data_IF_973405664383
#
_entry.id   IF_973405664383
#
_cell.length_a   1.000
_cell.length_b   1.000
_cell.length_c   1.000
_cell.angle_alpha   90.00
_cell.angle_beta   90.00
_cell.angle_gamma   90.00
#
_symmetry.space_group_name_H-M   'P 1'
#
loop_
_entity.id
_entity.type
_entity.pdbx_description
1 polymer ?
#
# COMPACT_ATOMS: atom_id res chain seq x y z
N UNK A 1 10.29 13.29 -7.68
CA UNK A 1 9.46 12.06 -8.75
C UNK A 1 8.77 10.67 -8.07
N UNK A 2 7.66 10.01 -8.37
CA UNK A 2 7.63 8.69 -7.63
C UNK A 2 8.30 7.84 -7.92
N UNK A 3 8.91 7.17 -6.78
CA UNK A 3 10.22 6.10 -7.04
C UNK A 3 9.47 4.81 -8.00
N UNK A 4 10.28 4.01 -8.46
CA UNK A 4 10.10 3.38 -9.57
C UNK A 4 10.01 1.83 -8.56
N UNK A 5 8.77 1.16 -8.92
CA UNK A 5 8.65 -0.02 -8.27
C UNK A 5 9.58 -1.05 -9.16
N UNK A 6 10.37 -1.71 -8.40
CA UNK A 6 11.41 -2.82 -8.70
C UNK A 6 10.09 -4.54 -9.33
N UNK A 7 10.80 -5.33 -9.56
CA UNK A 7 10.36 -6.43 -10.33
C UNK A 7 10.27 -7.32 -8.53
N UNK A 8 11.51 -7.02 -7.68
CA UNK A 8 11.65 -7.57 -6.29
C UNK A 8 10.84 -7.36 -5.59
N UNK A 9 10.55 -5.66 -5.58
CA UNK A 9 9.79 -5.07 -4.27
C UNK A 9 8.10 -5.91 -4.66
N UNK A 10 7.76 -5.56 -6.06
CA UNK A 10 6.64 -5.86 -6.63
C UNK A 10 6.37 -7.60 -6.06
N UNK A 11 7.26 -8.43 -6.35
CA UNK A 11 7.45 -9.68 -5.64
C UNK A 11 7.51 -10.09 -4.09
N UNK A 12 7.96 -9.18 -3.70
CA UNK A 12 8.21 -9.67 -2.11
C UNK A 12 6.63 -9.24 -1.48
N UNK A 13 6.13 -7.69 -1.97
CA UNK A 13 4.73 -7.05 -1.56
C UNK A 13 3.46 -8.25 -1.79
N UNK A 14 3.74 -8.50 -3.12
CA UNK A 14 2.78 -9.35 -3.48
C UNK A 14 2.65 -10.53 -2.53
N UNK A 15 4.00 -12.05 -2.23
CA UNK A 15 4.45 -12.73 -1.02
C UNK A 15 3.74 -12.27 0.13
N UNK A 16 4.04 -11.43 0.75
CA UNK A 16 2.94 -10.68 2.19
C UNK A 16 1.86 -10.70 1.48
N UNK A 17 1.14 -10.30 1.08
CA UNK A 17 -0.09 -9.88 0.99
C UNK A 17 -1.16 -11.11 0.00
N UNK A 18 -0.74 -11.48 -0.42
CA UNK A 18 -1.41 -13.02 -0.74
C UNK A 18 -1.08 -14.03 0.30
N UNK A 19 -0.29 -14.20 1.19
CA UNK A 19 0.15 -15.29 2.18
C UNK A 19 -1.12 -15.29 3.26
N UNK A 20 -1.73 -14.08 3.55
CA UNK A 20 -2.87 -14.14 4.01
C UNK A 20 -3.83 -12.61 4.02
N UNK A 21 -4.13 -12.34 2.82
CA UNK A 21 -4.93 -11.20 2.96
C UNK A 21 -5.80 -10.50 3.28
N UNK A 22 -6.74 -11.40 3.45
CA UNK A 22 -8.01 -10.85 4.83
C UNK A 22 -6.89 -9.97 6.13
N UNK A 23 -6.27 -10.92 6.57
CA UNK A 23 -5.33 -10.35 7.66
C UNK A 23 -4.35 -9.06 7.53
N UNK A 24 -3.82 -9.25 6.53
CA UNK A 24 -3.06 -8.57 5.90
C UNK A 24 -3.67 -6.82 5.81
N UNK A 25 -5.19 -6.82 4.91
CA UNK A 25 -5.82 -6.00 5.02
C UNK A 25 -6.44 -5.25 5.90
N UNK A 26 -7.02 -6.17 6.93
CA UNK A 26 -7.17 -5.30 8.07
C UNK A 26 -5.69 -4.80 8.74
N UNK A 27 -4.96 -4.91 8.58
CA UNK A 27 -3.61 -4.13 9.77
C UNK A 27 -3.61 -3.05 8.72
N UNK A 28 -3.46 -3.32 7.61
CA UNK A 28 -3.40 -1.74 6.71
C UNK A 28 -4.44 -1.18 6.82
N UNK A 29 -5.34 -1.36 7.29
CA UNK A 29 -6.85 -0.72 7.98
C UNK A 29 -6.69 0.63 9.30
N UNK A 30 -5.60 -0.40 9.72
CA UNK A 30 -5.20 0.54 11.23
C UNK A 30 -4.11 1.11 10.51
N UNK A 31 -3.23 0.76 10.26
CA UNK A 31 -1.72 1.45 10.37
C UNK A 31 -2.13 2.94 9.16
N UNK A 32 -3.24 2.81 7.94
CA UNK A 32 -3.00 3.81 6.92
C UNK A 32 -3.99 4.95 8.32
N UNK A 33 -4.98 4.81 8.89
CA UNK A 33 -5.50 5.60 9.19
C UNK A 33 -5.11 6.15 10.30
N UNK A 34 -3.89 5.40 10.76
CA UNK A 34 -3.00 6.39 12.13
C UNK A 34 -1.86 7.25 11.35
N UNK A 35 -1.29 6.71 10.12
CA UNK A 35 -0.75 7.60 9.36
C UNK A 35 -1.56 8.60 8.53
N UNK A 36 -2.33 8.53 7.64
CA UNK A 36 -3.42 9.65 7.21
C UNK A 36 -4.77 8.70 6.85
N UNK A 37 -5.85 9.71 7.75
CA UNK A 37 -7.01 9.00 8.30
C UNK A 37 -7.76 9.47 6.66
N UNK A 38 -7.71 10.48 6.25
CA UNK A 38 -7.96 11.08 4.69
C UNK A 38 -8.14 10.27 3.72
N UNK A 39 -6.45 9.67 3.55
CA UNK A 39 -6.53 8.22 2.49
C UNK A 39 -7.49 7.49 2.48
N UNK A 40 -7.67 7.00 4.33
CA UNK A 40 -8.75 5.61 4.72
C UNK A 40 -10.08 6.31 4.38
N UNK A 41 -10.37 7.66 4.22
CA UNK A 41 -11.88 8.03 3.94
C UNK A 41 -11.91 7.86 2.61
N UNK A 42 -10.79 8.50 1.62
CA UNK A 42 -11.25 8.43 0.28
C UNK A 42 -11.67 7.16 -0.42
N UNK A 43 -10.45 6.59 -0.11
CA UNK A 43 -10.73 4.76 -0.05
C UNK A 43 -12.68 4.53 -0.26
N UNK A 44 -12.72 4.51 1.11
CA UNK A 44 -14.35 4.13 1.59
C UNK A 44 -15.04 5.16 0.78
N UNK A 45 -14.94 6.06 0.57
CA UNK A 45 -15.78 6.68 -0.19
C UNK A 45 -15.85 6.30 -1.73
N UNK A 46 -15.00 6.11 -2.68
CA UNK A 46 -14.72 5.74 -3.78
C UNK A 46 -15.76 4.13 -3.82
N UNK A 47 -15.42 3.42 -2.73
CA UNK A 47 -15.94 2.06 -2.81
C UNK A 47 -17.43 2.39 -2.22
N UNK A 48 -17.99 3.30 -1.54
CA UNK A 48 -19.59 3.76 -1.28
C UNK A 48 -20.19 4.04 -2.51
N UNK A 49 -19.01 5.34 -3.51
CA UNK A 49 -19.97 5.76 -4.84
C UNK A 49 -20.04 4.83 -5.89
N UNK A 50 -19.46 3.55 -5.84
CA UNK A 50 -19.25 2.59 -6.95
C UNK A 50 -19.73 1.30 -6.79
N UNK A 51 -20.37 0.24 -7.95
CA UNK A 51 -20.64 -1.00 -7.45
C UNK A 51 -19.26 -1.67 -7.34
N UNK A 52 -18.65 -1.27 -7.10
CA UNK A 52 -17.45 -2.21 -6.68
C UNK A 52 -17.17 -2.22 -5.34
N UNK A 53 -16.84 -3.92 -4.88
CA UNK A 53 -16.62 -4.37 -3.87
C UNK A 53 -15.21 -3.54 -3.13
N UNK A 54 -15.75 -2.94 -1.43
CA UNK A 54 -15.26 -2.21 -0.65
C UNK A 54 -13.65 -2.82 -0.41
N UNK A 55 -13.93 -4.24 -0.38
CA UNK A 55 -12.68 -4.97 -0.07
C UNK A 55 -11.52 -5.06 -0.96
N UNK A 56 -12.26 -5.18 -2.53
CA UNK A 56 -11.13 -5.17 -3.64
C UNK A 56 -10.56 -3.68 -3.87
N UNK A 57 -11.22 -2.61 -3.52
CA UNK A 57 -11.22 -1.31 -3.74
C UNK A 57 -9.97 -0.73 -2.94
N UNK A 58 -10.04 -1.32 -1.76
CA UNK A 58 -9.28 -1.54 -0.33
C UNK A 58 -7.83 -2.15 -0.45
N UNK A 59 -8.18 -3.48 -0.88
CA UNK A 59 -6.91 -4.41 -1.38
C UNK A 59 -5.75 -3.32 -2.58
N UNK A 60 -6.38 -3.08 -3.36
CA UNK A 60 -5.82 -2.33 -5.06
C UNK A 60 -5.23 -1.38 -3.89
N UNK A 61 -5.81 -0.37 -3.43
CA UNK A 61 -5.27 1.09 -2.61
C UNK A 61 -4.10 0.57 -1.77
N UNK A 62 -4.25 0.11 -1.13
CA UNK A 62 -3.23 -0.51 0.46
C UNK A 62 -2.28 -0.86 -0.32
N UNK A 63 -2.52 -1.64 -1.55
CA UNK A 63 -0.82 -2.71 -1.81
C UNK A 63 -0.45 -1.31 -2.77
N UNK A 64 -1.26 -0.67 -3.89
CA UNK A 64 -0.09 0.36 -4.13
C UNK A 64 0.28 1.66 -2.86
N UNK A 65 -0.36 1.70 -2.01
CA UNK A 65 0.55 2.51 -0.59
C UNK A 65 2.14 1.67 0.01
N UNK A 66 1.37 0.01 -0.17
CA UNK A 66 2.72 -0.46 0.57
C UNK A 66 4.00 -0.25 -0.54
N UNK A 67 3.50 -0.84 -2.06
CA UNK A 67 4.84 -0.43 -3.14
C UNK A 67 5.47 0.41 -3.06
N UNK A 68 4.67 1.81 -3.02
CA UNK A 68 5.09 3.18 -2.95
C UNK A 68 6.14 3.26 -1.37
N UNK A 69 5.70 3.07 -0.49
CA UNK A 69 6.34 3.06 0.70
C UNK A 69 7.52 2.29 0.65
N UNK A 70 7.70 1.24 0.64
CA UNK A 70 8.92 0.31 0.10
C UNK A 70 10.15 0.57 -0.77
N UNK A 71 9.38 1.35 -1.85
CA UNK A 71 10.57 2.22 -2.76
C UNK A 71 10.97 2.81 -2.58
N UNK A 72 10.49 3.74 -1.58
CA UNK A 72 10.70 5.08 -1.20
C UNK A 72 11.84 4.74 -0.34
N UNK A 73 11.30 3.60 0.57
CA UNK A 73 12.86 3.14 1.73
C UNK A 73 13.86 2.74 1.11
N UNK A 74 13.65 1.99 0.26
CA UNK A 74 14.88 1.48 -0.55
C UNK A 74 15.80 2.42 -1.34
N UNK A 75 15.20 3.70 -2.02
CA UNK A 75 15.66 4.95 -2.64
C UNK A 75 16.38 5.74 -1.50
N UNK A 76 15.67 6.04 -0.34
CA UNK A 76 16.08 6.72 1.00
C UNK A 76 17.09 6.35 1.27
N UNK A 77 17.41 4.50 1.32
CA UNK A 77 18.32 3.92 2.18
C UNK A 77 20.21 4.06 1.11
N UNK A 78 19.25 4.03 -0.01
CA UNK A 78 20.67 4.02 -1.26
C UNK A 78 21.15 5.65 -1.38
N UNK A 79 20.30 6.51 -0.82
CA UNK A 79 20.86 7.73 -0.68
C UNK A 79 21.69 8.03 0.30
N UNK A 80 21.26 7.48 1.31
CA UNK A 80 22.03 7.52 2.84
C UNK A 80 23.31 6.56 2.68
N UNK A 81 23.63 5.87 2.08
CA UNK A 81 24.95 4.84 1.68
C UNK A 81 25.72 5.61 0.90
N UNK A 82 25.47 7.08 0.51
CA UNK A 82 26.39 7.79 -0.89
C UNK A 82 27.09 8.94 -0.03
N UNK A 83 26.39 9.12 1.50
CA UNK A 83 27.18 10.16 2.07
C UNK A 83 27.98 9.57 3.03
#
# INVERSE_FOLDING_TARGET
MLPIITEEIAAETFSEIFKDMPAWRKQMIHYIKDENPEINTAIIEAANNTDLDPKAVALGAYMTYSLLESAMKETDSFMNFSD
#
